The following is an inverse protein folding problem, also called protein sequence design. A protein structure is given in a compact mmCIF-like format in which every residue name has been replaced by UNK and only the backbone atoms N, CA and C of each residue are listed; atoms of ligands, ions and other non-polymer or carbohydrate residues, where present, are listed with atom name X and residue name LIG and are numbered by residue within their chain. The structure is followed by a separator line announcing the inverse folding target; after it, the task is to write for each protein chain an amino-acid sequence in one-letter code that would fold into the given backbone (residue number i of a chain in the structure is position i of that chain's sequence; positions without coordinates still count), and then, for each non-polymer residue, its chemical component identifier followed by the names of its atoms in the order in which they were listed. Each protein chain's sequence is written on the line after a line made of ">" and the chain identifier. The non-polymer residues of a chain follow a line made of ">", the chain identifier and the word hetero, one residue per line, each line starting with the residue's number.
data_IF_367307471772
#
_entry.id   IF_367307471772
#
_cell.length_a   1.000
_cell.length_b   1.000
_cell.length_c   1.000
_cell.angle_alpha   90.00
_cell.angle_beta   90.00
_cell.angle_gamma   90.00
#
_symmetry.space_group_name_H-M   'P 1'
#
loop_
_entity.id
_entity.type
_entity.pdbx_description
1 polymer ?
#
# COMPACT_ATOMS: atom_id res chain seq x y z
N UNK A 1 3.22 -14.53 -31.80
CA UNK A 1 3.65 -15.87 -32.45
C UNK A 1 3.82 -17.36 -31.53
N UNK A 2 3.60 -17.20 -30.27
CA UNK A 2 4.91 -18.37 -29.53
C UNK A 2 2.59 -19.13 -29.40
N UNK A 3 1.55 -18.30 -28.89
CA UNK A 3 0.11 -18.75 -28.40
C UNK A 3 0.10 -18.90 -29.87
N UNK A 4 -0.08 -18.03 -31.24
CA UNK A 4 -0.41 -18.65 -32.33
C UNK A 4 -0.06 -19.83 -32.88
N UNK A 5 1.10 -20.28 -32.96
CA UNK A 5 1.67 -21.83 -32.97
C UNK A 5 1.00 -22.85 -31.97
N UNK A 6 1.01 -22.44 -31.00
CA UNK A 6 0.00 -23.56 -30.27
C UNK A 6 -1.21 -23.78 -30.48
N UNK A 7 -2.25 -22.95 -31.21
CA UNK A 7 -3.51 -22.78 -31.25
C UNK A 7 -3.47 -23.06 -33.00
N UNK A 8 -2.55 -22.77 -33.38
CA UNK A 8 -2.37 -23.47 -35.05
C UNK A 8 -3.02 -22.14 -35.72
N UNK A 9 -3.70 -20.91 -35.43
CA UNK A 9 -4.27 -19.94 -36.14
C UNK A 9 -3.71 -18.34 -35.64
N UNK A 10 -3.83 -17.72 -36.58
CA UNK A 10 -3.28 -16.29 -36.72
C UNK A 10 -4.13 -15.33 -35.46
N UNK A 11 -4.05 -14.44 -34.50
CA UNK A 11 -4.70 -13.99 -34.03
C UNK A 11 -4.90 -12.55 -34.19
N UNK A 12 -3.89 -11.98 -35.12
CA UNK A 12 -4.07 -10.79 -35.47
C UNK A 12 -4.20 -10.55 -37.55
N UNK A 13 -4.81 -9.64 -37.66
CA UNK A 13 -4.75 -8.86 -39.15
C UNK A 13 -4.05 -7.57 -39.25
N UNK A 14 -3.30 -7.64 -40.09
CA UNK A 14 -2.37 -6.29 -40.82
C UNK A 14 -3.24 -5.66 -41.17
N UNK A 15 -3.98 -4.47 -40.74
CA UNK A 15 -3.98 -3.45 -41.74
C UNK A 15 -3.56 -2.32 -41.40
N UNK A 16 -3.30 -1.74 -42.54
CA UNK A 16 -2.60 -0.17 -42.65
C UNK A 16 -1.48 -0.39 -41.76
N UNK A 17 -0.94 -1.23 -41.72
CA UNK A 17 0.68 -1.71 -41.43
C UNK A 17 1.03 -1.33 -39.67
N UNK A 18 -0.46 -1.80 -39.03
CA UNK A 18 -1.40 -2.03 -37.70
C UNK A 18 -1.73 -3.53 -37.42
N UNK A 19 -1.11 -3.81 -36.43
CA UNK A 19 -1.89 -5.06 -35.95
C UNK A 19 -2.74 -5.16 -35.10
N UNK A 20 -3.95 -5.79 -35.26
CA UNK A 20 -5.28 -5.38 -35.05
C UNK A 20 -5.62 -7.22 -34.66
N UNK A 21 -6.01 -6.98 -33.47
CA UNK A 21 -6.90 -8.52 -32.87
C UNK A 21 -7.97 -8.54 -34.40
N UNK A 22 -7.88 -9.91 -34.67
CA UNK A 22 -8.75 -10.16 -35.29
C UNK A 22 -9.95 -11.22 -34.60
N UNK A 23 -11.08 -11.75 -35.04
CA UNK A 23 -12.20 -12.19 -34.13
C UNK A 23 -11.59 -13.79 -33.17
N UNK A 24 -10.93 -14.58 -33.92
CA UNK A 24 -10.10 -15.48 -33.03
C UNK A 24 -9.02 -14.79 -31.99
N UNK A 25 -8.38 -14.05 -32.72
CA UNK A 25 -7.96 -12.99 -31.27
C UNK A 25 -8.90 -12.29 -30.05
N UNK A 26 -9.74 -11.67 -30.45
CA UNK A 26 -10.59 -11.12 -29.55
C UNK A 26 -11.31 -12.33 -28.76
N UNK A 27 -11.67 -13.45 -28.89
CA UNK A 27 -11.94 -14.85 -28.20
C UNK A 27 -10.56 -15.28 -27.23
N UNK A 28 -9.93 -15.16 -27.57
CA UNK A 28 -8.28 -15.37 -27.15
C UNK A 28 -8.34 -14.55 -25.72
N UNK A 29 -8.06 -13.28 -25.95
CA UNK A 29 -8.26 -12.01 -25.10
C UNK A 29 -9.72 -12.32 -24.06
N UNK A 30 -11.02 -12.15 -24.45
CA UNK A 30 -11.68 -12.93 -23.65
C UNK A 30 -11.37 -13.85 -22.72
N UNK A 31 -11.58 -15.27 -23.35
CA UNK A 31 -11.14 -16.57 -22.14
C UNK A 31 -10.03 -16.22 -21.46
N UNK A 32 -8.86 -15.69 -22.33
CA UNK A 32 -7.89 -15.54 -21.58
C UNK A 32 -8.12 -14.70 -20.32
N UNK A 33 -8.45 -13.65 -20.06
CA UNK A 33 -8.92 -12.93 -18.76
C UNK A 33 -9.54 -13.81 -17.55
N UNK A 34 -10.41 -14.42 -18.31
CA UNK A 34 -11.16 -15.51 -17.40
C UNK A 34 -10.51 -16.57 -16.92
N UNK A 35 -9.00 -17.30 -17.75
CA UNK A 35 -8.67 -17.54 -16.88
C UNK A 35 -7.30 -17.38 -16.29
N UNK A 36 -6.76 -16.01 -16.53
CA UNK A 36 -6.15 -15.16 -15.28
C UNK A 36 -6.93 -14.93 -13.99
N UNK A 37 -8.25 -14.44 -14.41
CA UNK A 37 -8.74 -14.39 -13.09
C UNK A 37 -9.55 -15.41 -12.27
N UNK A 38 -9.18 -16.62 -12.60
CA UNK A 38 -9.50 -17.90 -12.09
C UNK A 38 -8.04 -18.46 -11.59
N UNK A 39 -7.07 -17.89 -11.97
CA UNK A 39 -5.80 -17.88 -11.49
C UNK A 39 -5.56 -16.92 -10.04
N UNK A 40 -5.75 -16.01 -9.94
CA UNK A 40 -5.56 -14.96 -9.13
C UNK A 40 -6.68 -15.55 -7.63
N UNK A 41 -8.05 -15.86 -8.11
CA UNK A 41 -8.62 -16.90 -7.37
C UNK A 41 -7.98 -18.04 -6.97
N UNK A 42 -7.54 -18.88 -7.39
CA UNK A 42 -6.64 -20.09 -6.97
C UNK A 42 -5.88 -19.55 -5.62
N UNK A 43 -4.61 -18.14 -6.44
CA UNK A 43 -3.82 -18.18 -5.36
C UNK A 43 -4.57 -17.43 -4.44
N UNK A 44 -5.30 -16.59 -4.31
CA UNK A 44 -5.94 -15.99 -3.49
C UNK A 44 -6.65 -17.30 -2.24
N UNK A 45 -7.11 -18.19 -2.96
CA UNK A 45 -7.79 -19.31 -1.82
C UNK A 45 -6.99 -19.59 -1.49
N UNK A 46 -5.34 -20.01 -2.35
CA UNK A 46 -4.63 -21.39 -1.35
C UNK A 46 -3.86 -19.94 -0.47
N UNK A 47 -4.03 -18.75 -0.30
CA UNK A 47 -3.36 -17.61 0.49
C UNK A 47 -4.16 -17.75 1.67
N UNK A 48 -5.62 -17.95 1.15
CA UNK A 48 -6.44 -17.68 2.47
C UNK A 48 -6.64 -19.12 3.84
N UNK A 49 -6.32 -20.12 3.09
CA UNK A 49 -5.92 -21.10 3.49
C UNK A 49 -4.86 -21.29 4.08
N UNK A 50 -3.77 -20.72 3.70
CA UNK A 50 -2.35 -21.30 4.55
C UNK A 50 -3.07 -19.98 5.89
N UNK A 51 -3.24 -18.92 5.82
CA UNK A 51 -3.81 -17.95 6.50
C UNK A 51 -4.39 -18.05 7.85
N UNK A 52 -5.45 -19.02 7.43
CA UNK A 52 -6.57 -19.47 8.46
C UNK A 52 -5.50 -20.58 9.61
N UNK A 53 -4.19 -21.06 8.68
CA UNK A 53 -3.25 -21.79 9.67
C UNK A 53 -2.43 -20.56 10.56
N UNK A 54 -2.47 -19.34 10.45
CA UNK A 54 -1.82 -18.69 11.30
C UNK A 54 -2.23 -18.22 12.38
N UNK A 55 -1.85 -17.80 13.64
CA UNK A 55 -2.52 -17.36 15.09
C UNK A 55 -3.43 -16.31 14.56
N UNK A 56 -2.85 -15.35 14.46
CA UNK A 56 -3.72 -14.32 13.27
C UNK A 56 -3.46 -13.90 12.18
N UNK A 57 -4.23 -13.19 11.49
CA UNK A 57 -3.90 -12.77 9.71
C UNK A 57 -4.92 -10.78 9.97
N UNK A 58 -3.95 -10.11 9.79
CA UNK A 58 -4.20 -8.83 9.86
C UNK A 58 -4.55 -8.41 8.32
N UNK A 59 -5.79 -7.57 8.07
CA UNK A 59 -5.90 -6.76 7.19
C UNK A 59 -5.22 -5.18 7.20
N UNK A 60 -4.86 -4.57 6.76
CA UNK A 60 -4.67 -2.90 6.62
C UNK A 60 -5.09 -2.42 5.35
N UNK A 61 -5.42 -1.20 5.96
CA UNK A 61 -6.03 0.24 4.75
C UNK A 61 -4.50 0.57 4.11
N UNK A 62 -3.51 0.69 4.57
CA UNK A 62 -2.15 1.02 4.31
C UNK A 62 -1.03 0.41 4.91
N UNK A 63 0.17 0.84 4.44
CA UNK A 63 1.30 -0.62 4.63
C UNK A 63 2.13 0.19 5.59
N UNK A 64 2.53 1.93 6.36
CA UNK A 64 2.94 2.10 7.42
C UNK A 64 2.58 1.69 8.88
N UNK A 65 1.39 1.70 9.12
CA UNK A 65 0.26 1.03 10.88
C UNK A 65 0.62 -0.22 10.41
N UNK A 66 0.85 -1.17 9.17
CA UNK A 66 0.98 -2.35 9.23
C UNK A 66 1.99 -2.47 9.84
N UNK A 67 3.35 -1.93 9.71
CA UNK A 67 4.72 -2.36 9.63
C UNK A 67 5.20 -1.74 11.15
N UNK A 68 4.47 -0.83 11.71
CA UNK A 68 4.15 -0.62 13.34
C UNK A 68 3.56 -1.86 13.81
N UNK A 69 2.36 -2.49 13.45
CA UNK A 69 2.42 -3.40 14.11
C UNK A 69 2.80 -4.59 14.47
N UNK A 70 3.19 -4.89 13.02
CA UNK A 70 4.57 -6.44 12.64
C UNK A 70 5.23 -5.94 13.63
N UNK A 71 6.28 -4.43 13.80
CA UNK A 71 7.39 -4.64 14.30
C UNK A 71 7.26 -4.78 16.11
N UNK A 72 5.74 -4.44 16.21
CA UNK A 72 5.49 -4.69 18.14
C UNK A 72 4.96 -6.08 18.33
N UNK A 73 4.32 -6.62 17.05
CA UNK A 73 3.71 -7.88 17.35
C UNK A 73 5.02 -9.42 17.55
N UNK A 74 5.95 -8.83 16.46
CA UNK A 74 7.11 -9.49 16.76
C UNK A 74 7.79 -9.81 17.97
N UNK A 75 7.97 -8.70 18.57
CA UNK A 75 8.80 -8.47 19.84
C UNK A 75 8.22 -8.84 21.22
N UNK A 76 6.73 -8.55 20.91
CA UNK A 76 6.14 -9.04 22.25
C UNK A 76 5.10 -10.36 22.17
N UNK A 77 5.35 -11.09 21.04
CA UNK A 77 4.60 -12.45 20.88
C UNK A 77 5.59 -13.11 19.97
N UNK A 78 6.20 -13.83 21.16
CA UNK A 78 7.76 -14.75 20.22
C UNK A 78 6.82 -15.95 19.96
N UNK A 79 6.37 -16.63 20.70
CA UNK A 79 5.76 -17.87 20.11
C UNK A 79 4.31 -17.84 19.07
N UNK A 80 4.38 -16.60 18.55
CA UNK A 80 2.73 -16.61 17.76
C UNK A 80 3.21 -16.49 16.19
N UNK A 81 2.13 -16.88 15.30
CA UNK A 81 2.49 -16.45 13.62
C UNK A 81 1.79 -15.36 13.69
N UNK A 82 1.70 -14.62 12.86
CA UNK A 82 1.10 -13.69 12.04
C UNK A 82 1.22 -13.45 10.49
N UNK A 83 -0.01 -13.70 9.90
CA UNK A 83 -0.09 -13.43 8.25
C UNK A 83 -0.61 -11.27 8.24
N UNK A 84 -0.34 -11.02 7.65
CA UNK A 84 -0.43 -9.63 7.07
C UNK A 84 -1.01 -9.41 5.63
N UNK A 85 -1.42 -8.70 5.25
CA UNK A 85 -1.96 -7.84 4.06
C UNK A 85 -2.37 -6.70 3.97
N UNK A 86 -1.63 -5.33 2.94
CA UNK A 86 -2.21 -4.23 2.69
C UNK A 86 -3.74 -4.46 1.21
N UNK A 87 -4.84 -4.15 2.01
CA UNK A 87 -5.97 -4.16 0.80
C UNK A 87 -6.10 -2.74 0.68
N UNK A 88 -6.24 -1.68 -0.48
CA UNK A 88 -6.73 -0.01 -0.56
C UNK A 88 -8.24 -0.03 -0.09
N UNK A 89 -8.79 -1.05 -0.42
CA UNK A 89 -10.24 -1.12 -0.17
C UNK A 89 -10.55 -1.06 1.33
N UNK A 90 -11.24 -0.02 1.37
CA UNK A 90 -11.53 -0.84 3.04
C UNK A 90 -12.70 -1.36 3.65
N UNK A 91 -14.01 -1.82 2.10
CA UNK A 91 -15.16 -2.23 2.26
C UNK A 91 -14.72 -3.88 2.49
N UNK A 92 -13.39 -4.12 1.57
CA UNK A 92 -13.43 -5.57 0.98
C UNK A 92 -12.52 -5.90 2.94
N UNK A 93 -11.69 -4.89 3.51
CA UNK A 93 -11.11 -5.20 4.81
C UNK A 93 -12.37 -5.65 5.48
N UNK A 94 -13.30 -4.74 5.44
CA UNK A 94 -14.61 -4.55 6.26
C UNK A 94 -15.54 -5.87 6.39
N UNK A 95 -15.48 -6.39 4.99
CA UNK A 95 -16.13 -7.77 4.56
C UNK A 95 -15.48 -9.30 5.13
N UNK A 96 -14.15 -9.24 4.99
CA UNK A 96 -13.39 -10.21 5.45
C UNK A 96 -13.20 -10.39 6.69
N UNK A 97 -13.26 -9.13 7.40
CA UNK A 97 -13.26 -8.95 8.64
C UNK A 97 -14.81 -9.49 9.63
N UNK A 98 -15.64 -9.01 8.93
CA UNK A 98 -17.24 -10.11 9.24
C UNK A 98 -17.38 -11.21 9.15
N UNK A 99 -16.37 -11.59 8.11
CA UNK A 99 -16.34 -13.22 7.88
C UNK A 99 -15.50 -14.06 8.50
N UNK A 100 -14.90 -13.27 9.22
CA UNK A 100 -13.69 -14.03 9.85
C UNK A 100 -12.46 -14.36 9.03
N UNK A 101 -12.13 -14.05 8.34
CA UNK A 101 -10.98 -14.14 7.18
C UNK A 101 -10.02 -13.17 7.83
N UNK A 102 -10.30 -12.18 8.91
CA UNK A 102 -9.12 -11.63 9.27
C UNK A 102 -9.64 -11.28 11.28
N UNK A 103 -8.85 -11.77 11.73
CA UNK A 103 -8.57 -11.30 13.06
C UNK A 103 -8.64 -10.17 13.69
N UNK A 104 -8.12 -9.11 13.10
CA UNK A 104 -7.81 -7.90 13.04
C UNK A 104 -7.85 -7.08 11.72
N UNK A 105 -8.71 -5.61 11.66
CA UNK A 105 -8.11 -4.88 10.60
C UNK A 105 -7.70 -3.40 10.94
N UNK A 106 -6.67 -2.66 10.01
CA UNK A 106 -6.83 -1.48 10.92
C UNK A 106 -7.28 -0.16 9.38
N UNK A 107 -7.51 0.40 10.26
CA UNK A 107 -8.26 1.44 9.20
C UNK A 107 -8.07 3.05 9.23
N UNK A 108 -8.36 3.64 8.40
CA UNK A 108 -8.12 5.26 9.16
C UNK A 108 -9.33 5.70 9.45
N UNK A 109 -10.90 4.89 10.00
CA UNK A 109 -11.63 5.89 11.06
C UNK A 109 -11.47 4.66 11.82
N UNK A 110 -12.65 5.10 13.45
CA UNK A 110 -13.07 3.78 14.16
C UNK A 110 -14.32 3.04 13.89
N UNK A 111 -14.20 2.39 14.52
CA UNK A 111 -15.65 1.50 14.21
C UNK A 111 -16.07 1.12 15.49
N UNK A 112 -17.30 1.33 15.73
CA UNK A 112 -18.23 1.30 17.30
C UNK A 112 -18.89 0.13 17.09
N UNK A 113 -18.44 -1.31 17.51
CA UNK A 113 -19.79 -1.99 17.21
C UNK A 113 -19.63 -2.86 18.25
N UNK A 114 -20.59 -3.36 19.07
CA UNK A 114 -21.11 -4.83 20.04
C UNK A 114 -20.01 -5.68 19.68
N UNK A 115 -18.81 -6.26 20.62
CA UNK A 115 -17.75 -7.25 20.33
C UNK A 115 -16.91 -7.13 19.35
N UNK A 116 -16.75 -5.74 19.16
CA UNK A 116 -15.54 -5.25 18.58
C UNK A 116 -14.91 -4.43 19.37
N UNK A 117 -13.20 -4.65 19.85
CA UNK A 117 -12.37 -3.44 20.27
C UNK A 117 -11.68 -3.12 19.01
N UNK A 118 -11.84 -1.73 19.47
CA UNK A 118 -10.97 -0.76 18.14
C UNK A 118 -10.26 0.57 19.05
N UNK A 119 -9.50 0.67 18.92
CA UNK A 119 -8.27 1.97 19.84
C UNK A 119 -7.18 2.15 18.73
N UNK A 120 -7.25 3.38 18.88
CA UNK A 120 -6.10 4.17 18.06
C UNK A 120 -4.49 3.82 18.07
N UNK A 121 -3.91 3.41 17.16
CA UNK A 121 -2.54 2.44 17.46
C UNK A 121 -1.49 3.26 16.57
N UNK A 122 -1.65 4.31 15.68
CA UNK A 122 -0.87 5.44 15.31
C UNK A 122 -1.32 6.76 14.57
N UNK A 123 -0.44 7.92 14.28
CA UNK A 123 -0.68 8.87 13.46
C UNK A 123 -0.01 9.22 12.33
N UNK A 124 0.10 9.24 10.62
CA UNK A 124 0.51 9.61 9.43
C UNK A 124 -0.06 10.84 9.20
N UNK A 125 1.52 11.24 8.68
CA UNK A 125 1.42 13.12 8.23
C UNK A 125 2.13 13.02 6.95
N UNK A 126 1.31 12.77 5.93
CA UNK A 126 2.12 13.11 4.38
C UNK A 126 3.25 14.18 4.31
N UNK A 127 4.06 14.35 4.00
CA UNK A 127 5.07 15.03 3.35
C UNK A 127 5.69 14.98 1.96
N UNK A 128 5.38 16.14 1.09
CA UNK A 128 6.48 16.45 -0.20
C UNK A 128 8.44 15.76 0.54
N UNK A 129 8.79 14.85 -0.78
CA UNK A 129 10.24 14.83 -0.20
C UNK A 129 10.94 15.56 -2.05
N UNK A 130 11.53 16.19 -1.89
CA UNK A 130 12.13 17.02 -3.18
C UNK A 130 13.85 17.06 -2.97
N UNK A 131 14.86 17.83 -4.00
CA UNK A 131 15.78 17.77 -4.17
C UNK A 131 16.45 19.26 -3.24
N UNK A 132 17.40 19.46 -2.58
CA UNK A 132 17.90 20.11 -1.78
C UNK A 132 18.02 21.89 -2.79
N UNK A 133 17.49 21.20 -4.14
CA UNK A 133 18.05 22.57 -5.32
C UNK A 133 15.98 22.73 -6.09
N UNK A 134 15.69 22.07 -5.56
CA UNK A 134 14.27 22.10 -5.91
C UNK A 134 13.90 23.40 -5.37
N UNK A 135 12.65 24.00 -5.86
CA UNK A 135 12.68 25.92 -5.43
C UNK A 135 11.56 25.80 -4.16
N UNK A 136 10.87 24.45 -3.95
CA UNK A 136 10.37 24.43 -2.84
C UNK A 136 10.97 23.80 -1.42
N UNK A 137 12.50 23.51 -1.57
CA UNK A 137 13.27 23.11 -0.65
C UNK A 137 13.36 23.62 0.31
N UNK A 138 13.27 25.02 -0.04
CA UNK A 138 13.20 26.32 1.61
C UNK A 138 11.75 26.35 2.12
N UNK A 139 10.76 25.38 1.67
CA UNK A 139 9.66 25.63 2.68
C UNK A 139 9.77 24.99 3.74
N UNK A 140 9.06 25.70 4.67
CA UNK A 140 9.07 25.08 6.01
C UNK A 140 7.60 23.95 6.36
N UNK A 141 6.64 24.17 5.39
CA UNK A 141 5.34 23.57 5.56
C UNK A 141 4.70 24.17 4.11
N UNK A 142 3.82 23.24 3.14
CA UNK A 142 3.24 23.46 2.11
C UNK A 142 1.62 22.71 1.77
N UNK A 143 0.93 23.18 1.18
CA UNK A 143 -0.48 22.67 1.19
C UNK A 143 -0.58 22.14 -0.38
N UNK A 144 -2.05 21.30 -0.22
CA UNK A 144 -2.19 20.89 -1.47
C UNK A 144 -2.26 21.72 -2.56
N UNK A 145 -2.99 23.02 -1.97
CA UNK A 145 -3.25 23.96 -3.58
C UNK A 145 -1.82 24.52 -3.90
N UNK A 146 -0.63 24.45 -3.02
CA UNK A 146 -0.09 25.50 -3.54
C UNK A 146 0.87 23.91 -4.66
N UNK A 147 1.03 22.48 -3.91
CA UNK A 147 1.44 21.52 -5.33
C UNK A 147 0.51 21.04 -5.91
N UNK A 148 -0.84 21.75 -6.15
CA UNK A 148 -1.66 21.55 -7.79
C UNK A 148 -0.68 21.53 -8.95
N UNK A 149 -0.95 21.21 -9.69
CA UNK A 149 -0.20 21.28 -11.10
C UNK A 149 1.15 21.07 -11.16
N UNK A 150 1.92 20.58 -10.03
CA UNK A 150 3.09 19.40 -10.01
C UNK A 150 3.47 18.37 -10.95
N UNK A 151 4.21 17.79 -10.74
CA UNK A 151 4.36 16.44 -11.25
C UNK A 151 5.25 15.78 -10.69
N UNK A 152 4.46 14.58 -9.94
CA UNK A 152 5.17 13.74 -9.12
C UNK A 152 5.35 12.19 -9.39
N UNK A 153 6.38 11.95 -8.83
CA UNK A 153 6.88 10.62 -8.81
C UNK A 153 6.15 9.33 -7.84
N UNK A 154 5.46 8.29 -8.11
CA UNK A 154 5.06 7.58 -7.20
C UNK A 154 5.19 5.77 -7.09
N UNK A 155 5.06 5.05 -6.11
CA UNK A 155 5.62 4.10 -6.65
C UNK A 155 3.95 3.31 -6.16
N UNK A 156 3.56 2.19 -6.96
CA UNK A 156 2.17 1.13 -7.41
C UNK A 156 2.02 0.93 -6.23
N UNK A 157 2.39 1.10 -5.06
CA UNK A 157 1.94 0.30 -3.37
C UNK A 157 1.84 1.50 -2.31
N UNK A 158 1.56 2.83 -2.58
CA UNK A 158 1.16 3.57 -1.80
C UNK A 158 0.02 3.79 -1.11
N UNK A 159 -0.86 2.80 -1.32
CA UNK A 159 -2.11 2.62 -0.83
C UNK A 159 -3.10 3.63 -0.79
N UNK A 160 -3.84 3.90 0.27
CA UNK A 160 -5.18 5.23 0.59
C UNK A 160 -4.36 6.38 -0.32
N UNK A 161 -3.00 6.56 0.03
CA UNK A 161 -2.42 7.92 -0.11
C UNK A 161 -2.48 8.51 -1.04
N UNK A 162 -2.42 7.75 -2.27
CA UNK A 162 -2.62 7.83 -4.02
C UNK A 162 -4.21 8.32 -4.27
N UNK A 163 -5.32 8.06 -3.73
CA UNK A 163 -6.23 8.76 -3.32
C UNK A 163 -6.30 10.02 -2.96
N UNK A 164 -5.82 10.56 -1.89
CA UNK A 164 -5.92 11.45 -1.14
C UNK A 164 -5.38 12.48 -2.17
N UNK A 165 -4.43 12.01 -2.85
CA UNK A 165 -3.23 13.08 -3.23
C UNK A 165 -4.12 13.41 -4.74
N UNK A 166 -4.55 12.47 -5.23
CA UNK A 166 -5.69 12.65 -6.82
C UNK A 166 -6.53 14.12 -6.72
N UNK A 167 -7.35 13.22 -5.24
CA UNK A 167 -8.53 14.15 -4.94
C UNK A 167 -8.13 15.57 -4.89
N UNK A 168 -7.05 15.90 -3.86
CA UNK A 168 -6.83 17.46 -3.55
C UNK A 168 -5.59 17.93 -5.01
N UNK A 169 -5.30 17.63 -5.79
CA UNK A 169 -4.29 17.79 -7.02
C UNK A 169 -4.70 17.65 -7.96
N UNK A 170 -5.85 17.75 -8.44
CA UNK A 170 -6.63 17.33 -9.80
C UNK A 170 -5.99 17.89 -11.19
N UNK A 171 -4.73 18.82 -11.00
CA UNK A 171 -4.29 19.26 -12.12
C UNK A 171 -2.65 19.00 -12.27
N UNK A 172 -2.69 17.89 -10.94
CA UNK A 172 -1.16 17.16 -11.18
C UNK A 172 -0.95 16.10 -11.70
N UNK A 173 -0.13 15.94 -12.65
CA UNK A 173 0.30 14.61 -12.67
C UNK A 173 1.44 13.68 -12.04
N UNK A 174 1.02 12.41 -11.85
CA UNK A 174 1.23 11.18 -11.23
C UNK A 174 1.88 10.06 -11.73
N UNK A 175 3.28 10.34 -11.76
CA UNK A 175 4.05 9.29 -12.50
C UNK A 175 4.14 7.78 -11.53
N UNK A 176 3.57 6.75 -12.20
CA UNK A 176 3.31 5.64 -11.29
C UNK A 176 4.36 4.79 -11.53
N UNK A 177 5.14 3.95 -11.17
CA UNK A 177 6.18 3.17 -11.25
C UNK A 177 5.74 1.58 -10.36
N UNK A 178 5.66 0.74 -11.28
CA UNK A 178 5.40 -0.43 -10.50
C UNK A 178 7.03 -1.46 -9.78
N UNK A 179 8.01 -1.01 -10.81
CA UNK A 179 9.03 -1.58 -10.79
C UNK A 179 10.17 -0.49 -9.59
N UNK A 180 10.28 -1.18 -8.32
CA UNK A 180 11.20 -0.32 -7.22
C UNK A 180 12.45 -0.35 -7.64
N UNK A 181 13.51 -0.31 -8.71
CA UNK A 181 14.70 0.07 -8.85
C UNK A 181 14.51 0.89 -9.70
N UNK A 182 13.63 1.05 -10.74
CA UNK A 182 13.26 1.92 -11.37
C UNK A 182 13.05 3.28 -10.73
N UNK A 183 12.24 2.93 -9.96
CA UNK A 183 11.16 3.93 -9.00
C UNK A 183 12.48 4.74 -8.28
N UNK A 184 13.29 3.94 -7.49
CA UNK A 184 14.72 4.10 -6.65
C UNK A 184 15.66 5.06 -7.82
N UNK A 185 15.90 5.06 -9.29
CA UNK A 185 16.68 5.88 -10.10
C UNK A 185 15.91 6.58 -10.35
N UNK A 186 14.69 6.69 -10.58
CA UNK A 186 14.03 8.05 -11.18
C UNK A 186 14.08 9.54 -10.04
N UNK A 187 13.67 8.37 -8.66
CA UNK A 187 13.68 9.42 -7.49
C UNK A 187 15.18 10.16 -7.46
N UNK A 188 16.48 9.53 -7.47
CA UNK A 188 17.86 9.91 -7.66
C UNK A 188 18.12 10.59 -8.62
N UNK A 189 17.99 10.53 -9.58
CA UNK A 189 18.18 11.51 -10.85
C UNK A 189 17.32 12.47 -11.81
N UNK A 190 16.27 12.87 -11.05
CA UNK A 190 14.97 13.34 -11.52
C UNK A 190 14.52 14.04 -10.10
N UNK A 191 14.19 15.85 -10.14
CA UNK A 191 13.63 16.74 -9.30
C UNK A 191 12.13 16.33 -8.95
N UNK A 192 11.81 15.58 -9.77
CA UNK A 192 10.52 15.25 -9.37
C UNK A 192 10.14 15.11 -7.83
N UNK A 193 8.83 15.79 -7.86
CA UNK A 193 8.55 15.33 -6.36
C UNK A 193 8.03 13.98 -6.15
N UNK A 194 8.01 13.52 -4.68
CA UNK A 194 7.70 12.06 -4.11
C UNK A 194 7.12 12.82 -2.97
N UNK A 195 6.29 11.86 -1.92
CA UNK A 195 5.67 11.38 -0.78
C UNK A 195 6.83 10.53 -0.29
N UNK A 196 6.59 10.80 1.08
CA UNK A 196 6.84 10.24 2.51
C UNK A 196 5.89 10.72 3.05
N UNK A 197 5.70 9.86 4.55
CA UNK A 197 4.74 10.15 5.66
C UNK A 197 5.87 10.05 6.78
N UNK A 198 5.33 10.92 8.08
CA UNK A 198 6.14 10.86 9.17
C UNK A 198 7.00 9.16 9.35
N UNK A 199 6.14 8.25 9.31
CA UNK A 199 6.66 7.24 9.70
C UNK A 199 7.72 6.62 8.89
N UNK A 200 7.94 6.97 7.63
CA UNK A 200 8.24 6.16 6.89
C UNK A 200 10.22 7.21 6.50
N UNK A 201 9.60 8.31 6.82
CA UNK A 201 10.97 9.36 6.96
C UNK A 201 11.95 9.06 7.45
N UNK A 202 12.24 9.00 9.08
CA UNK A 202 13.13 8.07 9.81
C UNK A 202 13.57 7.27 9.30
N UNK A 203 13.21 6.01 8.27
CA UNK A 203 13.93 5.17 7.53
C UNK A 203 14.98 5.56 6.56
N UNK A 204 14.16 6.45 5.61
CA UNK A 204 14.85 6.56 4.03
C UNK A 204 15.10 7.90 4.57
N UNK A 205 15.54 9.01 5.37
CA UNK A 205 16.56 10.13 5.44
C UNK A 205 18.10 9.85 5.88
N UNK A 206 18.24 8.17 5.83
CA UNK A 206 19.60 8.23 6.33
C UNK A 206 20.42 7.70 4.23
N UNK A 207 19.81 7.52 3.59
CA UNK A 207 19.91 6.85 2.43
C UNK A 207 19.53 7.62 1.17
N UNK A 208 18.93 9.22 1.58
CA UNK A 208 18.68 9.98 0.43
C UNK A 208 18.98 11.50 1.24
N UNK A 209 19.57 11.91 0.21
CA UNK A 209 19.83 13.62 -0.32
C UNK A 209 18.54 14.20 -0.71
N UNK A 210 17.72 14.35 0.21
CA UNK A 210 16.37 14.84 0.07
C UNK A 210 16.12 15.98 1.37
N UNK A 211 15.31 17.11 0.67
CA UNK A 211 14.46 17.70 1.62
C UNK A 211 13.21 16.88 2.11
N UNK A 212 12.41 17.02 3.34
CA UNK A 212 11.12 16.85 3.52
C UNK A 212 10.37 17.93 4.06
N UNK A 213 9.24 17.89 3.59
CA UNK A 213 8.48 19.28 3.68
C UNK A 213 6.75 18.79 3.98
N UNK A 214 6.13 18.70 5.24
CA UNK A 214 5.12 18.53 5.51
C UNK A 214 4.03 19.53 5.14
N UNK A 215 2.86 18.49 4.66
CA UNK A 215 2.30 19.41 4.24
C UNK A 215 0.74 19.64 4.68
N UNK A 216 -0.06 20.53 5.47
CA UNK A 216 -0.64 21.20 6.18
C UNK A 216 -1.85 21.10 6.47
N UNK A 217 -2.13 20.53 5.42
CA UNK A 217 -4.18 20.55 4.91
C UNK A 217 -4.55 19.12 5.81
N UNK A 218 -5.89 19.45 6.42
CA UNK A 218 -6.18 17.96 7.38
C UNK A 218 -6.14 17.04 6.69
N UNK A 219 -6.64 16.60 5.21
CA UNK A 219 -6.80 15.30 4.60
C UNK A 219 -4.89 14.80 4.71
N UNK A 220 -4.12 15.35 4.44
CA UNK A 220 -2.32 14.51 4.63
C UNK A 220 -2.80 14.36 5.73
N UNK A 221 -3.46 14.37 7.00
CA UNK A 221 -2.78 13.37 8.19
C UNK A 221 -3.83 12.41 8.59
N UNK A 222 -3.70 11.71 8.89
CA UNK A 222 -4.52 10.18 8.90
C UNK A 222 -4.33 9.41 10.33
N UNK A 223 -5.44 8.98 10.82
CA UNK A 223 -5.26 8.27 11.98
C UNK A 223 -5.79 7.06 11.79
N UNK A 224 -4.42 5.57 12.21
CA UNK A 224 -5.11 4.79 12.05
C UNK A 224 -5.75 4.13 13.40
N UNK A 225 -6.35 3.08 13.55
CA UNK A 225 -7.01 1.95 14.72
C UNK A 225 -6.60 0.74 14.20
N UNK A 226 -6.78 -0.33 14.76
CA UNK A 226 -6.85 -1.81 14.92
C UNK A 226 -7.99 -1.91 15.77
N UNK A 227 -8.87 -2.39 14.49
CA UNK A 227 -10.00 -3.28 15.07
C UNK A 227 -10.10 -4.69 14.72
N UNK A 228 -10.48 -5.49 16.27
CA UNK A 228 -10.50 -6.49 16.23
C UNK A 228 -11.87 -7.07 16.99
N UNK A 229 -11.93 -8.14 16.83
CA UNK A 229 -13.22 -9.09 17.64
C UNK A 229 -12.75 -9.33 19.44
N UNK A 230 -13.52 -9.11 20.00
CA UNK A 230 -13.41 -8.73 21.54
C UNK A 230 -12.50 -10.43 22.15
N UNK A 231 -12.89 -11.45 21.71
CA UNK A 231 -12.67 -12.79 21.67
C UNK A 231 -10.58 -12.83 21.01
N UNK A 232 -10.45 -12.02 20.57
CA UNK A 232 -8.89 -11.97 19.73
C UNK A 232 -8.03 -10.79 20.29
N UNK A 233 -8.81 -9.73 21.35
CA UNK A 233 -8.46 -9.26 21.96
C UNK A 233 -7.04 -9.61 23.00
N UNK A 234 -7.20 -10.22 23.85
CA UNK A 234 -6.27 -10.96 24.73
C UNK A 234 -4.94 -11.62 24.03
N UNK A 235 -5.25 -11.52 22.72
CA UNK A 235 -3.84 -12.02 21.64
C UNK A 235 -3.21 -10.43 21.17
N UNK A 236 -4.07 -9.14 21.10
CA UNK A 236 -3.41 -7.83 21.07
C UNK A 236 -3.22 -7.63 21.77
N UNK A 237 -3.57 -7.52 23.04
CA UNK A 237 -3.73 -6.52 24.26
C UNK A 237 -2.31 -5.91 24.40
N UNK A 238 -1.04 -6.40 24.19
CA UNK A 238 -0.03 -5.74 24.53
C UNK A 238 0.67 -4.71 23.05
N UNK A 239 0.04 -4.90 21.96
CA UNK A 239 0.31 -3.92 20.94
C UNK A 239 -0.25 -2.60 21.28
N UNK A 240 -1.67 -2.27 21.92
CA UNK A 240 -1.94 -1.28 22.23
C UNK A 240 -0.92 -0.05 23.60
N UNK A 241 -0.24 -1.21 24.29
CA UNK A 241 0.82 -0.36 25.27
C UNK A 241 2.12 -0.37 24.91
N UNK A 242 2.50 -1.19 23.92
CA UNK A 242 4.09 -1.40 22.94
C UNK A 242 4.09 -0.39 21.88
N UNK A 243 3.27 0.41 20.70
CA UNK A 243 3.17 0.42 19.52
C UNK A 243 3.21 1.69 18.97
N UNK A 244 3.92 2.36 20.23
CA UNK A 244 4.52 3.86 20.09
C UNK A 244 6.18 3.44 20.46
N UNK A 245 6.35 2.82 20.82
CA UNK A 245 8.22 2.34 21.15
C UNK A 245 8.76 1.84 19.78
N UNK A 246 8.12 1.83 18.65
CA UNK A 246 9.05 1.09 17.31
C UNK A 246 10.17 2.39 16.94
N UNK A 247 10.90 1.56 16.95
CA UNK A 247 12.43 2.31 16.31
C UNK A 247 12.45 1.96 14.87
N UNK A 248 11.88 2.99 14.26
CA UNK A 248 11.99 3.22 12.80
C UNK A 248 13.52 3.66 12.40
N UNK A 249 14.34 3.87 12.90
CA UNK A 249 15.92 3.97 12.45
C UNK A 249 16.63 2.76 12.01
N UNK A 250 16.14 1.52 13.19
CA UNK A 250 16.93 0.45 13.30
C UNK A 250 15.76 -0.20 12.58
N UNK A 251 15.05 -0.67 12.21
CA UNK A 251 13.62 -1.22 11.57
C UNK A 251 14.32 -1.78 10.15
N UNK A 252 15.01 -3.08 10.32
CA UNK A 252 15.99 -2.97 9.09
C UNK A 252 15.09 -3.95 8.20
N UNK A 253 15.43 -3.77 6.93
CA UNK A 253 15.06 -4.57 5.67
C UNK A 253 14.64 -5.92 5.30
N UNK A 254 15.20 -6.86 6.28
CA UNK A 254 14.82 -8.45 7.07
C UNK A 254 13.82 -8.05 7.79
N UNK A 255 13.30 -7.38 8.00
CA UNK A 255 11.92 -7.09 8.44
C UNK A 255 10.42 -7.33 7.34
N UNK A 256 10.95 -6.59 6.48
CA UNK A 256 10.18 -5.93 5.19
C UNK A 256 10.45 -7.25 4.16
N UNK A 257 10.21 -8.36 4.65
CA UNK A 257 9.92 -9.44 3.26
C UNK A 257 8.48 -8.59 2.67
N UNK A 258 8.29 -7.75 1.18
CA UNK A 258 7.26 -7.93 0.61
C UNK A 258 6.58 -8.85 0.20
N UNK A 259 5.90 -9.29 0.48
CA UNK A 259 4.89 -10.49 0.05
C UNK A 259 4.04 -9.62 -1.03
#
# INVERSE_FOLDING_TARGET
>A
KTLENELGMELFDRINNRLILNEYGKTVVEEGRDILNHVDKLQEKVKNQYNRNMNMFIGSCAPAPLWALRYTMKRQYLDMSFGYETKADAEELIQGFNEHDYSAIILDYPINKEDVVCFQICQEVLNISTTSHHPLANKKTITFEELNGENFLEYNNTGYWHEVCVDNMPDSHFIVQDDLELYGILQRQSSLLTFRTSLTIPRFHLYEDRVYIPITNPEATLTFYLICHQNHFDKIKKVQAHINEVDWIHYRNEDFEII
#
